data_IF_922571375009
#
_entry.id   IF_922571375009
#
_cell.length_a   1.000
_cell.length_b   1.000
_cell.length_c   1.000
_cell.angle_alpha   90.00
_cell.angle_beta   90.00
_cell.angle_gamma   90.00
#
_symmetry.space_group_name_H-M   'P 1'
#
loop_
_entity.id
_entity.type
_entity.pdbx_description
1 polymer ?
#
# COMPACT_ATOMS: atom_id res chain seq x y z
N UNK A 1 -4.08 51.04 14.43
CA UNK A 1 -4.74 51.57 13.07
C UNK A 1 -5.07 50.34 11.94
N UNK A 2 -5.50 50.61 11.42
CA UNK A 2 -6.78 51.36 10.96
C UNK A 2 -8.13 50.76 10.47
N UNK A 3 -9.28 50.48 11.50
CA UNK A 3 -10.39 51.47 10.80
C UNK A 3 -11.40 50.38 10.02
N UNK A 4 -12.61 50.14 10.73
CA UNK A 4 -13.65 50.08 10.55
C UNK A 4 -14.55 51.08 8.91
N UNK A 5 -15.29 50.80 8.27
CA UNK A 5 -16.63 49.81 7.88
C UNK A 5 -17.04 49.31 6.87
N UNK A 6 -18.10 48.05 7.42
CA UNK A 6 -19.54 48.26 6.40
C UNK A 6 -20.27 48.71 6.22
N UNK A 7 -20.58 49.01 4.78
CA UNK A 7 -22.15 49.38 4.04
C UNK A 7 -21.60 49.86 2.94
N UNK A 8 -22.43 49.78 1.81
CA UNK A 8 -23.64 50.73 0.78
C UNK A 8 -24.53 49.22 0.22
N UNK A 9 -25.90 50.30 0.16
CA UNK A 9 -27.26 49.44 -0.25
C UNK A 9 -27.34 49.04 -1.83
N UNK A 10 -28.03 48.08 -1.62
CA UNK A 10 -29.05 48.22 -2.84
C UNK A 10 -29.57 49.31 -3.75
N UNK A 11 -29.80 49.27 -4.92
CA UNK A 11 -30.46 49.67 -6.19
C UNK A 11 -29.73 49.50 -7.29
N UNK A 12 -30.67 49.19 -8.54
CA UNK A 12 -30.71 49.65 -9.82
C UNK A 12 -30.25 49.20 -11.07
N UNK A 13 -30.24 48.16 -11.45
CA UNK A 13 -30.46 47.47 -13.01
C UNK A 13 -29.46 48.12 -14.41
N UNK A 14 -29.58 46.94 -15.12
CA UNK A 14 -29.46 46.61 -16.52
C UNK A 14 -28.26 46.55 -16.96
N UNK A 15 -27.14 45.40 -17.64
CA UNK A 15 -26.91 45.18 -18.99
C UNK A 15 -26.68 46.07 -19.68
N UNK A 16 -25.66 46.67 -20.12
CA UNK A 16 -24.44 45.19 -21.24
C UNK A 16 -22.85 45.35 -20.85
N UNK A 17 -22.48 44.02 -21.54
CA UNK A 17 -20.73 44.30 -21.51
C UNK A 17 -19.82 45.46 -22.31
N UNK A 18 -19.08 45.27 -21.70
CA UNK A 18 -17.94 43.92 -21.09
C UNK A 18 -16.21 44.94 -21.38
N UNK A 19 -15.66 44.23 -20.38
CA UNK A 19 -14.84 42.92 -20.38
C UNK A 19 -13.80 42.80 -18.99
N UNK A 20 -14.45 41.99 -17.87
CA UNK A 20 -14.03 41.97 -16.83
C UNK A 20 -12.96 40.18 -16.77
N UNK A 21 -11.27 40.07 -17.16
CA UNK A 21 -10.75 38.69 -16.65
C UNK A 21 -10.98 38.31 -15.81
N UNK A 22 -11.71 37.87 -15.67
CA UNK A 22 -12.11 36.82 -13.86
C UNK A 22 -11.76 35.66 -14.37
N UNK A 23 -10.43 34.75 -13.87
CA UNK A 23 -9.95 33.72 -13.69
C UNK A 23 -11.46 32.47 -13.14
N UNK A 24 -11.43 31.78 -14.66
CA UNK A 24 -12.20 30.97 -13.99
C UNK A 24 -12.46 30.05 -12.73
N UNK A 25 -14.21 31.31 -12.27
CA UNK A 25 -14.55 30.64 -11.17
C UNK A 25 -14.27 28.88 -11.01
N UNK A 26 -13.71 27.97 -10.03
CA UNK A 26 -13.44 27.04 -10.24
C UNK A 26 -14.79 26.27 -10.37
N UNK A 27 -15.94 25.69 -11.60
CA UNK A 27 -17.28 25.65 -11.64
C UNK A 27 -17.04 23.89 -11.23
N UNK A 28 -18.32 24.36 -10.20
CA UNK A 28 -18.71 23.24 -9.35
C UNK A 28 -19.30 22.21 -9.54
N UNK A 29 -18.77 21.14 -10.59
CA UNK A 29 -18.99 20.48 -11.29
C UNK A 29 -19.41 19.63 -10.40
N UNK A 30 -20.27 19.86 -9.62
CA UNK A 30 -21.00 19.08 -8.50
C UNK A 30 -22.52 19.22 -8.30
N UNK A 31 -23.26 18.60 -8.17
CA UNK A 31 -25.08 19.03 -8.15
C UNK A 31 -25.04 18.53 -7.01
N UNK A 32 -26.09 19.11 -6.20
CA UNK A 32 -27.12 18.54 -5.07
C UNK A 32 -28.07 17.27 -5.43
N UNK A 33 -27.97 15.83 -5.09
CA UNK A 33 -28.54 14.94 -5.92
C UNK A 33 -30.25 15.40 -4.24
N UNK A 34 -31.06 15.46 -5.30
CA UNK A 34 -32.64 16.04 -4.70
C UNK A 34 -32.91 14.40 -3.78
N UNK A 35 -33.36 15.07 -2.40
CA UNK A 35 -33.42 14.09 -1.36
C UNK A 35 -32.25 13.21 -0.72
N UNK A 36 -31.37 13.40 -1.21
CA UNK A 36 -29.67 12.65 -0.71
C UNK A 36 -28.98 13.73 -0.23
N UNK A 37 -28.73 14.03 1.03
CA UNK A 37 -28.19 15.28 1.61
C UNK A 37 -26.59 14.79 1.33
N UNK A 38 -26.04 13.85 1.63
CA UNK A 38 -24.80 12.86 1.62
C UNK A 38 -24.42 12.66 0.09
N UNK A 39 -24.88 13.42 -1.07
CA UNK A 39 -24.54 12.65 -2.29
C UNK A 39 -24.91 13.94 -2.77
N UNK A 40 -23.66 13.86 -3.69
CA UNK A 40 -23.61 14.91 -5.19
C UNK A 40 -23.73 13.75 -6.56
N UNK A 41 -23.76 15.14 -7.40
CA UNK A 41 -24.04 14.25 -9.21
C UNK A 41 -22.84 14.99 -9.62
N UNK A 42 -21.42 14.31 -9.84
CA UNK A 42 -20.33 14.60 -10.20
C UNK A 42 -20.63 14.75 -12.24
N UNK A 43 -20.82 15.50 -12.58
CA UNK A 43 -21.06 16.16 -14.62
C UNK A 43 -19.98 15.64 -14.90
N UNK A 44 -19.00 15.67 -14.35
CA UNK A 44 -17.53 15.23 -15.13
C UNK A 44 -17.14 13.78 -14.93
N UNK A 45 -18.17 13.25 -14.72
CA UNK A 45 -18.43 11.82 -14.30
C UNK A 45 -19.34 11.03 -14.34
N UNK A 46 -20.24 12.05 -14.84
CA UNK A 46 -21.80 11.35 -15.20
C UNK A 46 -22.38 10.75 -14.37
N UNK A 47 -22.28 10.32 -13.03
CA UNK A 47 -22.58 9.69 -12.61
C UNK A 47 -22.98 10.21 -10.67
N UNK A 48 -24.08 10.12 -9.57
CA UNK A 48 -23.88 9.82 -8.57
C UNK A 48 -22.58 9.47 -7.65
N UNK A 49 -21.99 10.41 -6.88
CA UNK A 49 -21.02 10.33 -5.82
C UNK A 49 -21.55 11.08 -4.42
N UNK A 50 -21.05 10.13 -3.37
CA UNK A 50 -20.85 10.12 -1.85
C UNK A 50 -20.69 11.49 -0.81
N UNK A 51 -20.21 11.48 0.17
CA UNK A 51 -20.04 12.97 0.91
C UNK A 51 -19.37 11.77 2.03
N UNK A 52 -18.06 11.49 2.56
CA UNK A 52 -17.50 11.31 3.62
C UNK A 52 -18.54 10.58 4.88
N UNK A 53 -18.48 9.90 5.57
CA UNK A 53 -19.15 8.96 6.50
C UNK A 53 -19.30 10.64 7.58
N UNK A 54 -20.42 10.41 8.00
CA UNK A 54 -21.22 11.39 8.65
C UNK A 54 -21.33 12.94 8.12
N UNK A 55 -20.60 13.02 6.64
CA UNK A 55 -20.93 14.80 6.25
C UNK A 55 -21.55 14.45 5.71
N UNK A 56 -21.91 15.54 4.90
CA UNK A 56 -23.33 16.09 4.19
C UNK A 56 -22.38 16.93 2.84
N UNK A 57 -22.91 17.31 1.40
CA UNK A 57 -22.65 17.58 0.58
C UNK A 57 -23.33 19.21 0.38
N UNK A 58 -22.25 19.68 0.28
CA UNK A 58 -22.81 21.66 0.79
C UNK A 58 -22.41 22.13 -0.68
N UNK A 59 -23.19 22.75 -1.40
CA UNK A 59 -23.27 22.92 -2.66
C UNK A 59 -22.61 24.14 -2.86
N UNK A 60 -23.46 25.13 -1.61
CA UNK A 60 -22.73 26.25 -1.77
C UNK A 60 -21.19 26.43 -1.68
N UNK A 61 -20.26 25.53 -0.96
CA UNK A 61 -18.67 25.48 -1.16
C UNK A 61 -18.32 24.12 -2.13
N UNK A 62 -19.10 23.81 -2.80
CA UNK A 62 -18.55 22.51 -3.45
C UNK A 62 -17.87 20.93 -2.43
N UNK A 63 -18.14 21.08 -1.59
CA UNK A 63 -17.25 20.06 -0.65
C UNK A 63 -18.34 18.93 0.57
N UNK A 64 -17.95 18.52 1.17
CA UNK A 64 -18.31 17.54 2.06
C UNK A 64 -18.33 18.03 3.05
N UNK A 65 -19.18 18.18 4.27
CA UNK A 65 -18.92 18.69 5.74
C UNK A 65 -20.24 18.69 6.96
N UNK A 66 -19.53 19.06 8.33
CA UNK A 66 -20.85 18.43 9.01
C UNK A 66 -22.10 19.25 8.62
N UNK A 67 -23.22 18.68 9.13
CA UNK A 67 -24.50 19.62 8.97
C UNK A 67 -24.80 20.25 10.01
N UNK A 68 -25.21 21.91 9.15
CA UNK A 68 -25.22 22.69 10.41
C UNK A 68 -26.64 22.38 11.34
N UNK A 69 -26.89 22.53 12.49
CA UNK A 69 -28.09 22.75 13.56
C UNK A 69 -29.24 23.77 12.50
N UNK A 70 -30.14 22.61 12.64
CA UNK A 70 -31.62 23.36 11.64
C UNK A 70 -31.18 24.00 10.02
N UNK A 71 -31.92 24.07 9.60
CA UNK A 71 -33.81 23.42 9.57
C UNK A 71 -34.07 22.73 8.27
N UNK A 72 -34.59 21.65 8.40
CA UNK A 72 -35.67 20.84 7.30
C UNK A 72 -35.03 19.83 6.78
N UNK A 73 -35.62 18.47 6.13
CA UNK A 73 -35.54 17.25 5.56
C UNK A 73 -34.82 16.97 4.19
N UNK A 74 -33.88 16.21 4.41
CA UNK A 74 -34.40 14.97 3.60
C UNK A 74 -33.53 13.78 3.52
N UNK A 75 -33.92 12.79 3.08
CA UNK A 75 -33.65 11.41 3.24
C UNK A 75 -32.14 11.08 3.03
N UNK A 76 -31.88 9.72 2.82
CA UNK A 76 -30.22 9.75 2.86
C UNK A 76 -30.17 8.06 2.07
N UNK A 77 -29.47 7.80 1.21
CA UNK A 77 -28.81 7.06 0.26
C UNK A 77 -27.34 6.71 0.32
N UNK A 78 -26.40 5.64 0.33
CA UNK A 78 -25.17 5.42 0.82
C UNK A 78 -24.06 5.19 -0.59
N UNK A 79 -22.84 4.86 -0.10
CA UNK A 79 -21.84 5.05 -0.94
C UNK A 79 -20.92 4.10 -1.53
N UNK A 80 -20.80 3.58 -2.42
CA UNK A 80 -19.98 3.03 -3.10
C UNK A 80 -18.36 2.96 -2.61
N UNK A 81 -17.54 1.53 -1.98
CA UNK A 81 -16.31 1.48 -1.58
C UNK A 81 -15.37 1.91 -2.45
N UNK A 82 -14.06 2.67 -2.95
CA UNK A 82 -13.24 2.61 -3.21
C UNK A 82 -12.41 1.44 -3.05
N UNK A 83 -12.38 0.24 -3.84
CA UNK A 83 -11.70 -1.05 -3.48
C UNK A 83 -10.22 -0.66 -3.96
N UNK A 84 -9.42 -1.10 -2.72
CA UNK A 84 -7.84 -1.33 -2.95
C UNK A 84 -7.50 -2.09 -4.13
N UNK A 85 -7.01 -2.00 -5.31
CA UNK A 85 -6.42 -2.28 -5.93
C UNK A 85 -5.17 -2.51 -5.98
N UNK A 86 -4.18 -4.16 -6.20
CA UNK A 86 -2.82 -3.76 -5.95
C UNK A 86 -1.95 -2.46 -6.37
N UNK A 87 -0.93 -2.11 -6.07
CA UNK A 87 -0.24 -1.36 -7.26
C UNK A 87 1.17 -2.48 -8.00
N UNK A 88 1.20 -3.56 -7.09
CA UNK A 88 2.00 -4.38 -8.04
C UNK A 88 1.23 -5.79 -8.27
N UNK A 89 0.93 -6.51 -9.29
CA UNK A 89 0.67 -8.13 -9.02
C UNK A 89 1.95 -8.76 -10.18
N UNK A 90 2.36 -8.76 -9.61
CA UNK A 90 3.71 -10.08 -10.11
C UNK A 90 3.23 -11.65 -10.68
N UNK A 91 3.38 -11.39 -12.06
CA UNK A 91 2.94 -12.57 -13.04
C UNK A 91 3.82 -13.34 -13.25
N UNK A 92 3.69 -14.88 -13.13
CA UNK A 92 4.80 -16.00 -13.36
C UNK A 92 3.94 -16.71 -14.51
N UNK A 93 3.18 -16.62 -15.02
CA UNK A 93 2.39 -16.93 -15.72
C UNK A 93 2.52 -16.66 -17.33
N UNK A 94 2.69 -17.48 -18.25
CA UNK A 94 3.38 -17.35 -19.79
C UNK A 94 4.88 -17.38 -19.83
N UNK A 95 5.33 -16.35 -20.77
CA UNK A 95 6.51 -16.44 -21.29
C UNK A 95 7.56 -15.28 -20.25
N UNK A 96 7.28 -14.06 -19.78
CA UNK A 96 7.92 -13.26 -19.06
C UNK A 96 7.76 -12.81 -17.81
N UNK A 97 8.20 -12.93 -16.98
CA UNK A 97 7.84 -11.62 -15.36
C UNK A 97 7.14 -10.74 -15.69
N UNK A 98 6.07 -10.40 -15.85
CA UNK A 98 5.26 -9.05 -15.77
C UNK A 98 4.54 -8.38 -14.65
N UNK A 99 3.74 -7.24 -14.52
CA UNK A 99 3.12 -6.67 -13.75
C UNK A 99 1.73 -6.51 -14.47
N UNK A 100 1.08 -7.37 -13.73
CA UNK A 100 -0.23 -7.35 -14.25
C UNK A 100 -1.15 -6.76 -13.45
N UNK A 101 -0.61 -5.39 -12.46
CA UNK A 101 -1.80 -4.82 -12.04
C UNK A 101 -2.38 -3.56 -12.68
N UNK A 102 -3.48 -3.36 -12.21
CA UNK A 102 -3.84 -1.89 -13.14
C UNK A 102 -3.61 -0.51 -13.35
N UNK A 103 -2.99 -0.43 -12.56
CA UNK A 103 -1.87 0.48 -12.42
C UNK A 103 -0.42 0.61 -13.41
N UNK A 104 -0.26 -0.99 -13.67
CA UNK A 104 0.83 -1.15 -14.60
C UNK A 104 2.23 -0.69 -14.48
N UNK A 105 2.55 0.02 -12.99
CA UNK A 105 3.93 0.30 -13.08
C UNK A 105 4.76 -0.69 -13.35
N UNK A 106 6.37 -0.26 -13.69
CA UNK A 106 7.47 -0.91 -14.44
C UNK A 106 7.96 -1.77 -13.31
N UNK A 107 8.43 -3.39 -13.68
CA UNK A 107 9.38 -3.97 -12.61
C UNK A 107 10.32 -3.96 -13.24
N UNK A 108 11.41 -4.82 -12.96
CA UNK A 108 12.62 -5.41 -13.34
C UNK A 108 12.80 -6.65 -12.98
N UNK A 109 12.88 -7.97 -13.23
CA UNK A 109 13.41 -9.00 -13.02
C UNK A 109 14.70 -9.13 -13.38
N UNK A 110 15.32 -9.38 -12.57
CA UNK A 110 16.93 -10.43 -12.52
C UNK A 110 16.69 -11.31 -12.46
N UNK A 111 17.67 -12.34 -13.05
CA UNK A 111 17.76 -13.64 -12.80
C UNK A 111 16.65 -14.86 -12.00
N UNK A 112 15.76 -14.21 -12.64
CA UNK A 112 14.59 -14.81 -12.00
C UNK A 112 13.77 -15.51 -12.83
N UNK A 113 13.43 -16.75 -12.88
CA UNK A 113 13.24 -17.85 -14.37
C UNK A 113 11.93 -18.22 -13.37
N UNK A 114 11.01 -18.29 -14.83
CA UNK A 114 9.66 -19.35 -14.74
C UNK A 114 9.86 -20.27 -14.56
N UNK A 115 9.21 -21.28 -13.23
CA UNK A 115 9.37 -22.71 -13.26
C UNK A 115 8.07 -23.30 -13.30
N UNK A 116 8.21 -24.29 -14.13
CA UNK A 116 6.52 -24.94 -14.05
C UNK A 116 6.02 -26.28 -13.15
N UNK A 117 5.40 -26.76 -12.75
CA UNK A 117 5.38 -27.54 -12.02
C UNK A 117 4.62 -28.84 -12.51
N UNK A 118 4.78 -29.82 -12.49
CA UNK A 118 3.90 -31.40 -13.42
C UNK A 118 2.33 -31.36 -13.43
N UNK A 119 2.17 -30.33 -12.68
CA UNK A 119 0.07 -30.02 -12.69
C UNK A 119 0.04 -28.91 -13.06
N UNK A 120 0.95 -28.21 -13.73
CA UNK A 120 1.05 -27.15 -15.09
C UNK A 120 1.12 -25.78 -14.33
N UNK A 121 0.95 -25.55 -13.07
CA UNK A 121 1.17 -24.51 -11.45
C UNK A 121 2.58 -23.69 -12.11
N UNK A 122 2.64 -22.98 -12.56
CA UNK A 122 3.58 -21.71 -12.49
C UNK A 122 3.90 -20.88 -11.33
N UNK A 123 5.42 -20.66 -11.24
CA UNK A 123 6.30 -19.70 -9.95
C UNK A 123 7.09 -19.17 -10.48
N UNK A 124 7.89 -18.10 -9.94
CA UNK A 124 8.93 -17.45 -10.24
C UNK A 124 10.02 -18.20 -9.23
N UNK A 125 10.96 -18.84 -9.54
CA UNK A 125 11.98 -19.32 -9.44
C UNK A 125 13.29 -18.79 -8.93
N UNK A 126 13.68 -18.37 -7.15
CA UNK A 126 14.84 -17.17 -7.33
C UNK A 126 15.94 -18.21 -6.61
N UNK A 127 17.25 -17.96 -7.17
CA UNK A 127 18.71 -18.89 -6.93
C UNK A 127 19.31 -18.58 -6.13
N UNK A 128 18.70 -17.69 -4.80
CA UNK A 128 19.84 -17.58 -3.84
C UNK A 128 21.00 -16.31 -3.91
N UNK A 129 21.14 -16.12 -5.29
CA UNK A 129 22.82 -15.13 -5.50
C UNK A 129 22.09 -13.99 -5.80
N UNK A 130 21.76 -14.10 -7.42
CA UNK A 130 21.15 -12.58 -7.67
C UNK A 130 19.99 -12.53 -7.90
N UNK A 131 18.74 -13.82 -8.25
CA UNK A 131 17.55 -13.49 -8.52
C UNK A 131 16.75 -12.35 -7.71
N UNK A 132 16.60 -11.42 -8.38
CA UNK A 132 15.30 -9.90 -7.94
C UNK A 132 14.40 -9.60 -8.82
N UNK A 133 13.24 -9.48 -8.11
CA UNK A 133 12.31 -8.28 -9.09
C UNK A 133 12.32 -6.77 -8.00
N UNK A 134 12.53 -5.79 -8.81
CA UNK A 134 13.04 -4.48 -8.53
C UNK A 134 11.84 -3.88 -9.39
N UNK A 135 11.37 -3.10 -7.94
CA UNK A 135 10.03 -1.43 -8.11
C UNK A 135 10.27 -0.30 -8.14
N UNK A 136 11.01 0.07 -9.28
CA UNK A 136 11.75 1.29 -9.03
C UNK A 136 10.45 2.46 -8.78
N UNK A 137 9.37 2.74 -8.87
CA UNK A 137 7.89 3.02 -8.49
C UNK A 137 7.91 3.54 -6.83
N UNK A 138 8.67 2.68 -6.27
CA UNK A 138 8.17 3.46 -5.17
C UNK A 138 9.44 3.56 -4.07
N UNK A 139 10.93 3.91 -4.73
CA UNK A 139 11.96 4.17 -4.81
C UNK A 139 11.72 6.14 -3.92
N UNK A 140 11.94 6.44 -2.93
CA UNK A 140 11.96 7.72 -2.63
C UNK A 140 10.91 8.58 -1.93
N UNK A 141 9.95 7.26 -2.06
CA UNK A 141 8.45 7.53 -1.68
C UNK A 141 8.30 8.11 -0.42
N UNK A 142 7.60 8.38 0.40
CA UNK A 142 6.79 9.01 1.78
C UNK A 142 6.01 7.88 1.48
N UNK A 143 5.71 6.59 3.04
CA UNK A 143 4.53 5.75 2.58
C UNK A 143 4.33 5.38 3.61
N UNK A 144 2.99 6.09 3.80
CA UNK A 144 1.77 5.80 5.29
C UNK A 144 1.29 4.99 5.04
N UNK A 145 1.05 4.29 4.26
CA UNK A 145 0.34 3.29 4.09
C UNK A 145 0.97 1.87 2.43
N UNK A 146 1.12 0.18 3.44
CA UNK A 146 1.62 -0.35 2.56
C UNK A 146 1.03 -1.79 3.06
N UNK A 147 1.63 -2.72 1.99
CA UNK A 147 0.49 -4.15 2.38
C UNK A 147 1.79 -4.62 1.27
N UNK A 148 2.19 -5.95 1.84
CA UNK A 148 2.80 -6.80 0.43
C UNK A 148 2.31 -8.30 1.29
N UNK A 149 1.89 -8.86 0.11
CA UNK A 149 1.32 -10.36 0.50
C UNK A 149 2.06 -11.21 -0.66
N UNK A 150 2.34 -12.42 -0.14
CA UNK A 150 3.20 -13.07 -0.94
C UNK A 150 3.13 -14.80 -0.49
N UNK A 151 3.24 -15.87 -1.80
CA UNK A 151 2.89 -16.69 -1.53
C UNK A 151 4.91 -17.21 -1.59
N UNK A 152 5.28 -18.25 -0.86
CA UNK A 152 6.84 -18.65 -0.72
C UNK A 152 6.68 -20.38 -0.32
N UNK A 153 7.90 -20.93 -0.99
CA UNK A 153 8.09 -21.94 -1.02
C UNK A 153 9.85 -21.86 -0.69
N UNK A 154 10.39 -22.60 0.37
CA UNK A 154 11.56 -23.28 0.29
C UNK A 154 11.64 -24.48 0.91
N UNK A 155 12.88 -25.08 0.73
CA UNK A 155 13.45 -26.70 1.40
C UNK A 155 14.12 -25.86 2.71
N UNK A 156 14.59 -24.84 2.86
CA UNK A 156 15.18 -24.10 3.95
C UNK A 156 17.02 -24.52 4.62
N UNK A 157 16.92 -25.65 3.40
CA UNK A 157 18.24 -25.72 3.01
C UNK A 157 19.47 -25.27 2.61
N UNK A 158 19.06 -24.30 1.38
CA UNK A 158 19.84 -23.35 0.51
C UNK A 158 19.94 -21.88 0.84
N UNK A 159 20.93 -21.06 0.14
CA UNK A 159 21.13 -20.03 -0.07
C UNK A 159 21.57 -19.25 1.81
N UNK A 160 21.42 -18.01 1.70
CA UNK A 160 22.31 -17.34 2.68
C UNK A 160 21.38 -17.39 4.02
N UNK A 161 21.98 -17.15 4.67
CA UNK A 161 21.01 -17.36 6.90
C UNK A 161 20.19 -16.54 6.95
N UNK A 162 19.99 -15.12 6.05
CA UNK A 162 18.99 -14.48 6.12
C UNK A 162 19.15 -13.96 4.39
N UNK A 163 17.66 -14.32 4.33
CA UNK A 163 16.96 -14.07 3.18
C UNK A 163 15.56 -13.06 2.65
N UNK A 164 15.57 -12.23 1.68
CA UNK A 164 14.91 -11.18 1.30
C UNK A 164 13.80 -11.85 1.03
N UNK A 165 12.84 -11.94 1.07
CA UNK A 165 11.15 -12.27 0.61
C UNK A 165 10.99 -10.80 -0.51
N UNK A 166 10.71 -9.70 0.51
CA UNK A 166 10.35 -8.10 0.05
C UNK A 166 11.34 -7.34 1.32
N UNK A 167 10.90 -6.27 1.11
CA UNK A 167 12.07 -5.15 1.45
C UNK A 167 11.70 -4.10 0.85
N UNK A 168 12.13 -2.87 1.44
CA UNK A 168 12.47 -1.64 0.92
C UNK A 168 14.22 -1.23 0.40
N UNK A 169 14.86 -2.22 1.09
CA UNK A 169 15.99 -2.02 1.52
C UNK A 169 16.81 -1.00 1.97
N UNK A 170 17.88 -0.53 1.58
CA UNK A 170 18.94 0.74 2.45
C UNK A 170 17.96 1.80 2.63
N UNK A 171 17.90 2.42 3.88
CA UNK A 171 17.70 3.32 4.42
C UNK A 171 18.74 3.55 5.77
N UNK A 172 19.53 5.22 5.01
CA UNK A 172 20.82 5.26 5.82
C UNK A 172 20.95 5.47 7.49
N UNK A 173 19.12 5.62 7.68
CA UNK A 173 18.85 6.24 9.24
C UNK A 173 18.28 4.77 10.08
N UNK A 174 18.01 3.73 9.25
CA UNK A 174 17.70 2.60 10.05
C UNK A 174 18.82 2.16 10.37
N UNK A 175 19.14 1.33 11.93
CA UNK A 175 20.06 0.69 12.23
C UNK A 175 19.09 -0.47 13.32
N UNK A 176 19.54 -1.84 12.76
CA UNK A 176 18.77 -2.74 13.33
C UNK A 176 19.90 -3.66 14.31
N UNK A 177 19.62 -3.36 15.65
CA UNK A 177 20.19 -4.09 16.85
C UNK A 177 20.24 -5.50 16.89
N UNK A 178 20.07 -6.65 16.02
CA UNK A 178 19.73 -7.73 16.23
C UNK A 178 20.64 -8.92 14.95
N UNK A 179 20.98 -9.73 15.65
CA UNK A 179 21.78 -11.01 15.47
C UNK A 179 20.39 -11.48 14.25
N UNK A 180 19.74 -11.40 14.31
CA UNK A 180 18.53 -11.58 13.75
C UNK A 180 18.68 -11.65 12.01
N UNK A 181 19.47 -10.28 12.08
CA UNK A 181 18.88 -9.50 10.50
C UNK A 181 20.87 -9.29 10.34
N UNK A 182 20.71 -9.46 8.87
CA UNK A 182 22.15 -8.72 8.16
C UNK A 182 22.34 -6.99 8.48
N UNK A 183 23.31 -6.95 9.28
CA UNK A 183 23.88 -5.59 9.37
C UNK A 183 24.35 -4.86 8.82
N UNK A 184 24.22 -5.04 7.58
CA UNK A 184 24.29 -4.72 6.12
C UNK A 184 22.57 -4.35 5.38
N UNK A 185 21.52 -4.75 6.15
CA UNK A 185 20.44 -4.36 5.70
C UNK A 185 19.89 -3.05 6.19
N UNK A 186 19.36 -2.40 6.07
CA UNK A 186 18.75 -1.06 6.97
C UNK A 186 17.47 -0.97 6.56
N UNK A 187 16.38 -1.53 6.11
CA UNK A 187 15.17 -1.33 5.37
C UNK A 187 14.47 -0.89 6.69
N UNK A 188 13.54 0.14 6.20
CA UNK A 188 12.14 0.77 7.12
C UNK A 188 10.79 -0.35 7.29
N UNK A 189 11.21 -1.01 6.17
CA UNK A 189 9.84 -2.59 5.93
C UNK A 189 10.85 -3.35 4.96
N UNK A 190 10.47 -4.97 5.79
CA UNK A 190 10.73 -5.68 5.62
C UNK A 190 10.12 -7.00 5.61
N UNK A 191 9.73 -8.33 4.95
CA UNK A 191 9.87 -9.72 5.42
C UNK A 191 11.44 -10.40 4.84
N UNK A 192 12.22 -10.56 5.73
CA UNK A 192 12.75 -12.03 6.15
C UNK A 192 13.17 -12.83 6.36
N UNK A 193 13.57 -14.17 6.07
CA UNK A 193 13.09 -15.65 5.87
C UNK A 193 14.71 -15.95 6.65
N UNK A 194 14.55 -16.40 8.30
CA UNK A 194 16.02 -16.54 8.83
C UNK A 194 15.95 -17.97 9.02
N UNK A 195 16.79 -18.83 8.30
CA UNK A 195 17.23 -19.82 7.89
C UNK A 195 17.35 -20.87 9.45
N UNK A 196 18.00 -19.96 10.01
CA UNK A 196 18.75 -20.35 11.09
C UNK A 196 17.84 -20.84 12.52
N UNK A 197 16.89 -19.98 12.16
CA UNK A 197 15.45 -19.66 13.20
C UNK A 197 14.70 -20.28 13.03
N UNK A 198 14.35 -20.75 11.16
CA UNK A 198 13.28 -21.20 10.96
C UNK A 198 12.14 -20.39 11.34
N UNK A 199 12.37 -19.09 11.06
CA UNK A 199 11.56 -17.90 11.37
C UNK A 199 11.41 -16.86 10.02
N UNK A 200 10.08 -16.03 9.99
CA UNK A 200 10.11 -15.12 9.11
C UNK A 200 10.77 -14.11 10.32
N UNK A 201 11.26 -13.19 10.09
CA UNK A 201 11.21 -11.42 10.85
C UNK A 201 10.06 -10.65 9.54
N UNK A 202 9.69 -9.84 10.71
CA UNK A 202 9.08 -8.83 9.82
C UNK A 202 9.46 -7.44 10.74
N UNK A 203 9.72 -6.54 9.65
CA UNK A 203 10.53 -5.26 10.46
C UNK A 203 9.31 -4.19 9.67
N UNK A 204 9.60 -3.48 10.54
CA UNK A 204 8.86 -2.07 10.35
C UNK A 204 9.74 -0.67 10.98
N UNK A 205 9.90 0.86 10.67
CA UNK A 205 10.74 1.65 11.11
C UNK A 205 9.92 3.00 10.66
N UNK A 206 9.52 4.11 11.37
CA UNK A 206 9.08 4.96 10.69
C UNK A 206 10.23 6.35 10.66
N UNK A 207 9.36 7.08 10.13
CA UNK A 207 10.30 8.61 9.84
C UNK A 207 9.95 9.71 11.90
N UNK A 208 9.30 9.27 12.35
CA UNK A 208 8.55 9.53 13.78
C UNK A 208 9.64 8.83 15.04
N UNK A 209 10.38 9.55 15.33
CA UNK A 209 11.49 9.14 16.54
C UNK A 209 10.72 9.25 17.89
N UNK A 210 9.63 9.53 18.15
CA UNK A 210 8.87 8.86 19.05
C UNK A 210 8.59 7.42 19.12
N UNK A 211 8.06 6.53 17.79
CA UNK A 211 7.75 5.06 17.30
C UNK A 211 8.71 4.64 17.62
N UNK A 212 8.89 3.50 18.36
CA UNK A 212 9.92 2.00 18.48
C UNK A 212 9.71 1.75 17.04
N UNK A 213 10.99 1.15 16.84
CA UNK A 213 11.51 0.11 15.75
C UNK A 213 10.55 -1.20 16.05
N UNK A 214 9.41 -1.98 14.94
CA UNK A 214 8.60 -3.15 15.49
C UNK A 214 9.63 -4.19 14.37
N UNK A 215 9.81 -5.02 15.00
CA UNK A 215 9.88 -6.70 14.96
C UNK A 215 9.09 -7.43 15.16
N UNK A 216 8.75 -8.44 14.59
CA UNK A 216 8.34 -9.66 14.66
C UNK A 216 8.71 -10.79 14.42
N UNK A 217 8.44 -11.93 15.10
CA UNK A 217 9.02 -13.64 14.46
C UNK A 217 7.40 -14.32 14.56
N UNK A 218 7.19 -14.68 12.94
CA UNK A 218 6.32 -15.58 12.72
C UNK A 218 7.06 -17.02 12.48
N UNK A 219 6.74 -18.14 12.81
CA UNK A 219 6.72 -18.94 12.27
C UNK A 219 6.32 -19.99 10.93
N UNK A 220 7.26 -20.20 10.00
CA UNK A 220 7.16 -20.87 8.83
C UNK A 220 7.09 -22.28 8.65
N UNK A 221 6.55 -22.86 7.79
CA UNK A 221 7.01 -24.01 7.57
C UNK A 221 8.21 -25.13 6.24
N UNK A 222 8.95 -25.42 6.57
CA UNK A 222 9.98 -26.01 5.34
C UNK A 222 9.46 -26.97 4.24
N UNK A 223 9.95 -27.03 3.20
CA UNK A 223 9.06 -28.11 2.16
C UNK A 223 7.52 -28.10 1.73
N UNK A 224 6.92 -26.56 2.12
CA UNK A 224 5.35 -26.52 1.78
C UNK A 224 5.30 -24.99 1.47
N UNK A 225 4.44 -24.71 1.03
CA UNK A 225 4.15 -23.31 0.39
C UNK A 225 3.60 -22.45 1.78
N UNK A 226 3.89 -21.61 2.15
CA UNK A 226 3.70 -20.34 2.88
C UNK A 226 3.00 -19.29 2.56
N UNK A 227 1.71 -18.92 2.47
CA UNK A 227 1.56 -17.51 2.29
C UNK A 227 1.82 -16.65 3.63
N UNK A 228 2.28 -15.44 3.01
CA UNK A 228 2.31 -14.46 4.08
C UNK A 228 2.49 -13.29 3.39
N UNK A 229 1.74 -12.18 4.69
CA UNK A 229 1.16 -10.73 4.56
C UNK A 229 1.96 -10.00 5.44
N UNK A 230 2.29 -8.62 4.97
CA UNK A 230 3.03 -7.93 6.13
C UNK A 230 2.04 -6.37 5.49
N UNK A 231 0.87 -5.84 6.52
CA UNK A 231 0.74 -4.52 6.26
C UNK A 231 1.22 -3.76 7.70
N UNK A 232 0.74 -2.55 6.90
CA UNK A 232 1.11 -1.35 7.65
C UNK A 232 0.21 -0.31 7.46
N UNK A 233 -0.35 0.43 8.23
CA UNK A 233 -1.63 1.44 7.89
C UNK A 233 -1.57 2.87 8.18
N UNK A 234 -0.50 3.01 9.02
CA UNK A 234 -0.15 4.26 9.43
C UNK A 234 0.05 4.32 10.56
N UNK A 235 -0.60 3.49 11.64
CA UNK A 235 -0.74 3.32 12.96
C UNK A 235 -0.43 1.93 13.53
N UNK A 236 -0.59 0.54 12.85
CA UNK A 236 -0.04 -0.62 13.03
C UNK A 236 1.22 -0.66 12.36
N UNK A 237 1.70 -2.08 12.29
CA UNK A 237 2.43 -2.88 11.55
C UNK A 237 1.78 -4.67 12.00
N UNK A 238 0.89 -5.10 11.20
CA UNK A 238 0.49 -5.94 11.21
C UNK A 238 1.32 -7.16 10.26
N UNK A 239 1.04 -8.34 10.97
CA UNK A 239 2.07 -9.90 10.38
C UNK A 239 0.86 -10.58 10.05
N UNK A 240 1.04 -11.55 9.25
CA UNK A 240 0.65 -13.27 9.18
C UNK A 240 0.66 -13.88 8.40
N UNK A 241 1.44 -15.18 8.86
CA UNK A 241 1.81 -16.30 7.83
C UNK A 241 0.72 -17.45 7.98
N UNK A 242 -0.13 -17.52 6.85
CA UNK A 242 -0.91 -18.93 7.11
C UNK A 242 -0.30 -20.58 6.01
N UNK A 243 -0.09 -21.42 6.92
CA UNK A 243 0.44 -22.26 5.86
C UNK A 243 -0.90 -23.41 5.65
N UNK A 244 -1.25 -23.83 4.54
CA UNK A 244 -2.62 -24.98 4.42
C UNK A 244 -1.62 -25.96 4.39
N UNK A 245 -1.42 -27.20 5.19
CA UNK A 245 -1.19 -28.45 4.54
C UNK A 245 -1.86 -29.68 3.86
N UNK A 246 -1.10 -30.71 3.35
CA UNK A 246 -1.94 -31.73 2.81
C UNK A 246 -3.11 -31.80 2.91
N UNK A 247 -3.04 -32.16 4.49
CA UNK A 247 -4.48 -32.77 5.05
C UNK A 247 -5.34 -31.20 5.05
N UNK A 248 -5.53 -29.95 4.48
CA UNK A 248 -6.14 -28.83 4.15
C UNK A 248 -6.03 -28.18 5.24
N UNK A 249 -5.65 -28.59 6.83
CA UNK A 249 -5.71 -27.49 7.88
C UNK A 249 -5.33 -26.32 7.66
N UNK A 250 -5.46 -25.61 8.06
CA UNK A 250 -4.69 -24.02 7.63
C UNK A 250 -4.03 -23.44 8.81
N UNK A 251 -2.81 -23.90 9.45
CA UNK A 251 -2.16 -23.50 10.44
C UNK A 251 -2.22 -21.71 9.75
N UNK A 252 -2.71 -20.74 11.08
CA UNK A 252 -2.39 -19.33 11.03
C UNK A 252 -1.82 -18.74 11.80
N UNK A 253 -0.75 -17.95 12.01
CA UNK A 253 0.23 -17.56 12.95
C UNK A 253 -0.45 -15.78 12.41
N UNK A 254 0.12 -14.84 13.61
CA UNK A 254 -0.53 -13.26 13.16
C UNK A 254 -0.07 -12.55 14.50
N UNK A 255 0.77 -11.24 14.21
CA UNK A 255 0.99 -10.55 15.21
C UNK A 255 0.91 -9.01 14.39
N UNK A 256 0.94 -8.07 15.90
CA UNK A 256 0.29 -7.14 15.33
C UNK A 256 0.74 -5.85 16.73
N UNK A 257 1.74 -4.93 15.99
CA UNK A 257 2.27 -3.82 17.32
C UNK A 257 2.19 -2.35 16.41
N UNK A 258 1.73 -1.61 17.45
CA UNK A 258 1.76 -0.32 17.31
C UNK A 258 2.91 0.48 16.57
N UNK A 259 2.88 1.16 15.49
CA UNK A 259 3.92 2.03 14.55
C UNK A 259 3.59 2.82 13.90
N UNK A 260 3.37 4.27 14.38
CA UNK A 260 3.06 5.73 13.87
C UNK A 260 3.79 6.04 13.16
N UNK A 261 3.18 6.56 11.99
CA UNK A 261 3.99 7.81 11.26
C UNK A 261 3.97 7.28 9.98
N UNK A 262 5.26 7.69 9.09
CA UNK A 262 5.51 7.09 7.93
C UNK A 262 6.61 6.21 7.70
N UNK A 263 6.50 5.50 7.03
CA UNK A 263 8.25 4.51 6.83
C UNK A 263 8.80 5.53 6.47
N UNK A 264 10.22 5.55 6.89
CA UNK A 264 11.30 6.18 6.13
C UNK A 264 11.70 5.72 4.85
N UNK A 265 11.36 6.67 4.24
CA UNK A 265 12.15 6.40 2.77
C UNK A 265 13.24 5.89 2.00
N UNK A 266 13.21 4.61 1.57
CA UNK A 266 14.55 4.13 0.87
C UNK A 266 15.24 4.97 -0.71
N UNK A 267 16.44 5.07 -0.53
CA UNK A 267 17.10 5.53 -1.43
C UNK A 267 17.38 4.80 -3.03
N UNK A 268 16.93 3.31 -2.60
CA UNK A 268 17.04 2.32 -3.47
C UNK A 268 15.42 1.95 -3.46
N UNK A 269 15.21 1.29 -5.09
CA UNK A 269 14.25 0.53 -5.42
C UNK A 269 13.61 -0.93 -4.08
N UNK A 270 12.68 -0.76 -4.23
CA UNK A 270 11.85 -1.66 -3.38
C UNK A 270 12.13 -3.41 -4.25
N UNK A 271 12.55 -3.70 -3.70
CA UNK A 271 13.20 -5.64 -4.03
C UNK A 271 11.84 -6.86 -3.74
N UNK A 272 11.69 -7.32 -4.44
CA UNK A 272 11.55 -8.63 -3.86
C UNK A 272 12.80 -9.67 -4.19
N UNK A 273 12.83 -10.14 -3.04
CA UNK A 273 14.02 -11.29 -3.25
C UNK A 273 15.51 -11.19 -2.89
N UNK A 274 15.79 -10.03 -2.75
CA UNK A 274 17.16 -9.53 -2.69
C UNK A 274 17.35 -8.18 -2.34
N UNK A 275 18.26 -7.63 -1.36
CA UNK A 275 18.86 -6.84 -1.35
C UNK A 275 20.23 -6.27 -1.66
N UNK A 276 21.20 -7.40 -1.26
CA UNK A 276 22.42 -7.35 -1.50
C UNK A 276 22.79 -8.59 -2.08
N UNK A 277 24.18 -8.80 -1.87
CA UNK A 277 24.97 -10.05 -2.30
C UNK A 277 24.82 -10.89 -1.70
N UNK A 278 24.44 -11.03 -0.05
CA UNK A 278 24.10 -11.88 0.95
C UNK A 278 22.97 -12.00 1.08
N UNK A 279 22.23 -11.92 0.16
CA UNK A 279 20.51 -11.84 1.24
C UNK A 279 19.56 -12.32 0.17
N UNK A 280 20.08 -12.84 -1.06
CA UNK A 280 19.40 -13.58 -2.16
C UNK A 280 18.21 -14.60 -1.52
N UNK A 281 17.26 -14.78 -2.04
CA UNK A 281 16.13 -15.49 -1.52
C UNK A 281 16.74 -16.63 -2.55
N UNK A 282 16.57 -18.25 -1.99
CA UNK A 282 16.33 -19.23 -2.71
C UNK A 282 15.15 -20.28 -2.16
N UNK A 283 14.58 -20.03 -3.29
CA UNK A 283 13.50 -21.11 -3.45
C UNK A 283 12.38 -20.56 -4.51
N UNK A 284 10.80 -20.62 -4.66
CA UNK A 284 10.27 -20.48 -5.22
C UNK A 284 9.02 -19.20 -4.51
N UNK A 285 8.44 -17.76 -5.73
CA UNK A 285 7.55 -17.42 -4.77
C UNK A 285 6.74 -17.20 -6.01
N UNK A 286 5.00 -17.22 -5.68
CA UNK A 286 4.28 -16.67 -6.20
C UNK A 286 2.42 -15.78 -5.57
N UNK A 287 1.90 -15.08 -6.69
CA UNK A 287 0.87 -14.45 -5.82
C UNK A 287 1.31 -13.57 -5.42
N UNK A 288 2.50 -12.42 -5.39
CA UNK A 288 3.56 -11.67 -5.10
C UNK A 288 2.51 -10.55 -5.43
N UNK A 289 1.61 -9.67 -4.87
CA UNK A 289 0.59 -8.34 -4.50
C UNK A 289 1.37 -7.35 -3.28
N UNK A 290 1.36 -6.17 -3.94
CA UNK A 290 1.79 -5.17 -3.43
C UNK A 290 0.62 -3.96 -3.65
N UNK A 291 0.25 -3.37 -2.32
CA UNK A 291 -0.57 -1.76 -1.98
C UNK A 291 -0.51 -1.15 -1.69
N UNK A 292 -0.50 0.32 -2.18
CA UNK A 292 -0.76 1.57 -1.62
C UNK A 292 -1.76 1.65 -0.35
N UNK A 293 -2.42 0.98 -0.36
CA UNK A 293 -3.71 1.10 0.44
C UNK A 293 -4.00 -0.37 1.13
N UNK A 294 -5.25 -0.48 2.36
CA UNK A 294 -5.55 -1.39 3.13
C UNK A 294 -6.82 -2.26 2.74
N UNK A 295 -7.17 -3.54 1.88
CA UNK A 295 -8.04 -3.77 1.40
C UNK A 295 -9.39 -4.14 1.94
#
# INVERSE_FOLDING_TARGET
ACTIPCSVDSSNFNRQGDVTTKAPKYECFFRPVKGRPKKYWNEMANQEQDCPASLVYRPDICVCGNPLESETESKVVPIPVKKCDPVVFVDFTGKSIVNKSPRRIWIDPTDTQITRSEKGAQYGRFNGITSRISIPFLSGMSITKLMARLRFFTAGTQGPDSQVLFSNCETETVRWNSPEINKDLSPSIAIILNRKLNRLVFLGSTEDRASEQVMMLLPFKKNDWNNVELMFDGAELSARVRVVGKDKQALEFKNSTALTGRLTPAQKPMQIGRCNDQDGFFGYLDMVKIYDCTP
#
